data_IF_620229271985
#
_entry.id   IF_620229271985
#
_cell.length_a   1.000
_cell.length_b   1.000
_cell.length_c   1.000
_cell.angle_alpha   90.00
_cell.angle_beta   90.00
_cell.angle_gamma   90.00
#
_symmetry.space_group_name_H-M   'P 1'
#
loop_
_entity.id
_entity.type
_entity.pdbx_description
1 polymer ?
#
# COMPACT_ATOMS: atom_id res chain seq x y z
N UNK A 1 13.05 0.62 -1.72
CA UNK A 1 11.70 0.85 -2.22
C UNK A 1 11.37 2.23 -1.79
N UNK A 2 11.32 3.12 -2.87
CA UNK A 2 11.51 4.58 -2.58
C UNK A 2 9.58 4.62 -2.34
N UNK A 3 9.10 5.75 -1.40
CA UNK A 3 7.41 5.84 -1.22
C UNK A 3 7.25 6.37 -2.81
N UNK A 4 8.28 7.29 -3.50
CA UNK A 4 7.31 7.21 -4.74
C UNK A 4 7.58 5.99 -5.92
N UNK A 5 8.38 5.36 -5.52
CA UNK A 5 8.38 3.87 -6.61
C UNK A 5 7.02 2.83 -6.05
N UNK A 6 6.98 2.94 -4.55
CA UNK A 6 5.67 2.13 -4.00
C UNK A 6 4.53 2.78 -4.52
N UNK A 7 4.28 3.89 -4.81
CA UNK A 7 3.04 4.63 -4.92
C UNK A 7 2.93 4.46 -6.52
N UNK A 8 3.82 3.83 -7.56
CA UNK A 8 3.41 3.38 -8.98
C UNK A 8 3.34 1.97 -9.10
N UNK A 9 3.72 0.93 -8.21
CA UNK A 9 2.94 -0.50 -8.49
C UNK A 9 1.72 -0.68 -8.17
N UNK A 10 1.09 -1.43 -8.93
CA UNK A 10 -0.16 -1.70 -9.40
C UNK A 10 -0.31 -3.31 -8.61
N UNK A 11 -1.88 -2.52 -8.11
CA UNK A 11 -2.72 -4.12 -7.40
C UNK A 11 -3.04 -4.34 -8.77
N UNK A 12 -2.55 -6.13 -8.40
CA UNK A 12 -3.01 -7.13 -9.24
C UNK A 12 -4.02 -7.97 -8.88
N UNK A 13 -4.94 -7.59 -7.55
CA UNK A 13 -5.96 -8.57 -7.22
C UNK A 13 -6.87 -7.79 -6.62
N UNK A 14 -8.26 -8.63 -6.46
CA UNK A 14 -8.83 -7.46 -5.47
C UNK A 14 -10.21 -6.51 -6.23
N UNK A 15 -10.76 -5.70 -5.52
CA UNK A 15 -11.79 -4.73 -6.04
C UNK A 15 -10.84 -3.38 -6.43
N UNK A 16 -9.21 -3.35 -5.88
CA UNK A 16 -8.67 -2.41 -6.38
C UNK A 16 -7.72 -2.68 -7.70
N UNK A 17 -7.74 -4.12 -8.34
CA UNK A 17 -7.07 -4.80 -9.94
C UNK A 17 -7.06 -3.21 -10.56
N UNK A 18 -5.47 -2.75 -11.11
CA UNK A 18 -5.55 -1.98 -11.74
C UNK A 18 -5.10 -0.81 -11.57
N UNK A 19 -5.49 -0.46 -10.19
CA UNK A 19 -5.36 0.96 -9.60
C UNK A 19 -3.76 0.66 -9.25
N UNK A 20 -3.19 2.12 -8.98
CA UNK A 20 -1.83 1.81 -8.08
C UNK A 20 -2.06 1.97 -6.49
N UNK A 21 -0.64 1.90 -5.86
CA UNK A 21 -0.67 1.89 -4.79
C UNK A 21 -1.20 3.54 -4.17
N UNK A 22 -0.73 4.52 -4.69
CA UNK A 22 -1.08 5.78 -4.32
C UNK A 22 -2.11 5.67 -4.36
N UNK A 23 -3.12 4.94 -5.56
CA UNK A 23 -4.60 5.77 -5.50
C UNK A 23 -5.29 4.65 -4.84
N UNK A 24 -5.05 3.60 -3.66
CA UNK A 24 -5.45 2.99 -3.22
C UNK A 24 -5.15 3.85 -1.88
N UNK A 25 -4.23 4.22 -1.58
CA UNK A 25 -3.99 5.07 -0.39
C UNK A 25 -4.55 5.87 0.16
N UNK A 26 -5.25 6.94 -1.47
CA UNK A 26 -6.08 7.81 -1.55
C UNK A 26 -7.43 7.77 -1.03
N UNK A 27 -7.65 6.75 -1.77
CA UNK A 27 -9.37 6.29 -1.32
C UNK A 27 -9.77 4.87 -0.81
N UNK A 28 -8.84 4.10 -0.34
CA UNK A 28 -9.03 3.15 0.17
C UNK A 28 -7.80 3.05 1.42
N UNK A 29 -7.47 3.48 2.29
CA UNK A 29 -6.45 3.50 2.69
C UNK A 29 -6.50 1.80 3.57
N UNK A 30 -7.45 1.67 4.05
CA UNK A 30 -7.80 0.15 4.88
C UNK A 30 -7.13 -1.05 4.24
N UNK A 31 -7.33 -1.15 2.90
CA UNK A 31 -6.60 -1.71 2.02
C UNK A 31 -5.18 -2.17 2.20
N UNK A 32 -3.95 -1.08 2.16
CA UNK A 32 -3.03 -1.42 2.26
C UNK A 32 -2.71 -2.03 3.52
N UNK A 33 -3.48 -2.20 4.34
CA UNK A 33 -3.30 -3.00 5.75
C UNK A 33 -3.82 -4.93 5.30
N UNK A 34 -4.81 -4.66 4.51
CA UNK A 34 -4.83 -6.31 3.77
C UNK A 34 -4.03 -6.69 2.98
N UNK A 35 -2.91 -6.04 2.21
CA UNK A 35 -2.12 -6.29 1.64
C UNK A 35 -0.80 -6.34 2.47
N UNK A 36 -0.17 -5.72 3.36
CA UNK A 36 0.45 -6.07 4.42
C UNK A 36 0.12 -7.36 5.57
N UNK A 37 -0.67 -7.53 5.87
CA UNK A 37 -0.92 -8.06 7.02
C UNK A 37 -1.61 -9.17 6.98
N UNK A 38 -2.78 -8.87 5.75
CA UNK A 38 -4.29 -9.97 6.08
C UNK A 38 -4.32 -10.42 4.98
N UNK A 39 -5.24 -11.23 4.15
CA UNK A 39 -5.26 -12.12 3.45
C UNK A 39 -4.88 -12.22 1.85
N UNK A 40 -3.83 -11.13 1.30
CA UNK A 40 -2.85 -11.06 1.18
C UNK A 40 -2.30 -12.09 0.47
N UNK A 41 -2.43 -13.26 0.15
CA UNK A 41 -1.38 -14.53 0.28
C UNK A 41 -0.80 -14.30 -1.27
N UNK A 42 -0.86 -13.37 -2.21
CA UNK A 42 -0.37 -14.04 -3.85
C UNK A 42 1.39 -13.85 -4.05
N UNK A 43 1.45 -13.90 -4.58
CA UNK A 43 3.42 -14.31 -4.62
C UNK A 43 4.12 -12.77 -5.62
N UNK A 44 2.86 -11.65 -5.40
CA UNK A 44 3.54 -10.02 -5.97
C UNK A 44 4.29 -9.80 -4.07
N UNK A 45 5.44 -10.40 -3.91
CA UNK A 45 6.25 -9.80 -2.76
C UNK A 45 6.19 -7.81 -2.19
N UNK A 46 6.02 -7.49 -4.08
CA UNK A 46 6.78 -5.76 -4.25
C UNK A 46 5.61 -5.27 -3.86
N UNK A 47 4.00 -6.34 -4.28
CA UNK A 47 3.15 -5.53 -3.70
C UNK A 47 2.77 -5.16 -2.27
N UNK A 48 3.14 -6.31 -1.81
CA UNK A 48 3.39 -6.18 -0.13
C UNK A 48 4.35 -5.14 0.27
N UNK A 49 5.60 -4.43 -0.55
CA UNK A 49 7.18 -4.35 0.24
C UNK A 49 5.92 -2.42 -0.10
N UNK A 50 5.41 -2.58 -1.59
CA UNK A 50 4.94 -1.47 -1.30
C UNK A 50 3.77 -0.69 -0.49
N UNK A 51 2.57 -1.79 -0.22
CA UNK A 51 1.73 -1.18 0.94
C UNK A 51 2.57 -1.35 2.35
N UNK A 52 3.57 -1.73 2.52
CA UNK A 52 4.05 -1.37 3.86
C UNK A 52 4.98 -0.01 3.58
N UNK A 53 5.63 0.18 2.94
CA UNK A 53 6.59 1.64 2.18
C UNK A 53 5.36 2.38 2.72
N UNK A 54 3.76 2.61 1.90
CA UNK A 54 2.64 3.86 2.07
C UNK A 54 2.64 3.63 3.52
N UNK A 55 1.92 2.62 4.24
CA UNK A 55 1.64 2.50 5.95
C UNK A 55 2.52 3.23 6.41
N UNK A 56 3.92 3.07 6.53
CA UNK A 56 5.29 3.41 7.07
C UNK A 56 4.50 5.27 6.93
N UNK A 57 4.57 5.69 5.61
CA UNK A 57 4.62 6.78 5.41
C UNK A 57 3.29 7.47 6.31
N UNK A 58 1.97 7.16 5.73
CA UNK A 58 1.16 7.77 6.75
C UNK A 58 1.21 7.71 8.08
N UNK A 59 1.71 6.50 8.51
CA UNK A 59 1.96 6.16 10.10
C UNK A 59 2.46 7.40 10.73
N UNK A 60 4.11 7.46 10.11
CA UNK A 60 4.68 8.63 10.06
C UNK A 60 4.05 9.88 10.41
N UNK A 61 3.64 10.54 9.38
CA UNK A 61 2.62 11.89 9.39
C UNK A 61 1.71 11.82 10.56
N UNK A 62 0.95 10.74 10.95
CA UNK A 62 0.33 10.52 12.02
C UNK A 62 1.13 11.07 13.19
N UNK A 63 2.08 10.68 13.53
CA UNK A 63 3.09 10.47 14.21
C UNK A 63 3.65 11.98 14.84
N UNK A 64 3.70 12.49 13.63
CA UNK A 64 4.26 14.16 13.70
C UNK A 64 3.17 15.08 13.83
N UNK A 65 1.97 14.83 14.40
CA UNK A 65 0.82 15.47 14.81
C UNK A 65 1.23 16.02 16.55
N UNK A 66 1.98 14.52 17.44
CA UNK A 66 2.16 14.51 18.60
C UNK A 66 2.88 15.47 19.51
#
# INVERSE_FOLDING_TARGET
MTLEEAGKVVVDTGVSKGQTIAEVAERRPPSLKYYRYGGYDGPNNILRAAAQVMLDSIEGQKASFI
#
